data_IF_981447713247
#
_entry.id   IF_981447713247
#
_cell.length_a   1.000
_cell.length_b   1.000
_cell.length_c   1.000
_cell.angle_alpha   90.00
_cell.angle_beta   90.00
_cell.angle_gamma   90.00
#
_symmetry.space_group_name_H-M   'P 1'
#
loop_
_entity.id
_entity.type
_entity.pdbx_description
1 polymer ?
#
# COMPACT_ATOMS: atom_id res chain seq x y z
N UNK A 1 14.11 14.05 -8.80
CA UNK A 1 12.53 13.86 -9.07
C UNK A 1 12.54 12.65 -8.25
N UNK A 2 11.28 12.50 -8.13
CA UNK A 2 10.98 12.00 -6.98
C UNK A 2 10.14 10.43 -7.69
N UNK A 3 10.28 9.35 -8.06
CA UNK A 3 9.90 8.18 -8.33
C UNK A 3 8.89 7.73 -7.60
N UNK A 4 8.39 7.99 -6.57
CA UNK A 4 7.30 7.69 -5.70
C UNK A 4 5.80 7.02 -6.88
N UNK A 5 5.43 5.99 -6.47
CA UNK A 5 5.94 4.72 -5.46
C UNK A 5 7.03 3.70 -6.41
N UNK A 6 8.31 4.24 -5.63
CA UNK A 6 9.28 2.99 -6.24
C UNK A 6 9.80 1.94 -5.08
N UNK A 7 9.69 0.88 -5.56
CA UNK A 7 10.00 -0.47 -4.42
C UNK A 7 11.23 -0.43 -5.15
N UNK A 8 11.77 -0.55 -3.45
CA UNK A 8 13.12 -0.86 -3.07
C UNK A 8 13.32 -1.95 -2.12
N UNK A 9 14.30 -3.13 -1.99
CA UNK A 9 14.34 -3.77 -1.01
C UNK A 9 15.57 -3.89 -0.71
N UNK A 10 16.25 -3.27 0.78
CA UNK A 10 17.58 -3.36 1.13
C UNK A 10 18.07 -4.71 2.22
N UNK A 11 18.92 -4.87 2.95
CA UNK A 11 19.43 -5.40 4.07
C UNK A 11 19.97 -3.93 4.90
N UNK A 12 19.62 -4.19 6.16
CA UNK A 12 19.73 -3.20 7.11
C UNK A 12 21.04 -3.38 7.59
N UNK A 13 21.60 -2.97 8.07
CA UNK A 13 23.15 -3.28 9.27
C UNK A 13 22.87 -4.46 9.89
N UNK A 14 21.60 -4.87 10.32
CA UNK A 14 21.43 -5.80 11.33
C UNK A 14 21.22 -7.03 10.58
N UNK A 15 21.12 -7.03 9.18
CA UNK A 15 20.64 -8.13 8.29
C UNK A 15 19.79 -8.49 8.31
N UNK A 16 18.32 -7.81 8.65
CA UNK A 16 17.38 -7.40 8.20
C UNK A 16 16.66 -6.84 7.01
N UNK A 17 15.97 -7.70 6.15
CA UNK A 17 15.29 -7.20 4.85
C UNK A 17 14.33 -5.63 5.27
N UNK A 18 14.59 -4.48 4.38
CA UNK A 18 13.46 -3.35 4.91
C UNK A 18 12.93 -3.21 3.73
N UNK A 19 12.39 -2.49 3.49
CA UNK A 19 11.56 -2.12 2.00
C UNK A 19 11.47 -0.54 2.42
N UNK A 20 11.20 0.08 1.08
CA UNK A 20 11.13 1.70 1.13
C UNK A 20 10.50 2.05 -0.51
N UNK A 21 9.45 3.26 -0.04
CA UNK A 21 9.25 2.95 -1.31
C UNK A 21 9.07 5.00 -1.85
N UNK A 22 10.27 5.25 -1.28
CA UNK A 22 10.88 6.38 -2.07
C UNK A 22 10.05 7.99 -1.16
N UNK A 23 9.10 7.80 -0.48
CA UNK A 23 8.39 8.54 0.35
C UNK A 23 8.92 8.60 1.70
N UNK A 24 8.90 9.97 2.19
CA UNK A 24 9.67 10.26 3.71
C UNK A 24 8.33 9.48 4.41
N UNK A 25 7.12 9.36 4.72
CA UNK A 25 5.98 9.43 5.36
C UNK A 25 5.84 8.06 5.66
N UNK A 26 5.76 7.35 4.05
CA UNK A 26 5.72 5.75 4.09
C UNK A 26 6.72 5.05 4.18
N UNK A 27 8.01 5.33 4.19
CA UNK A 27 9.38 4.86 4.64
C UNK A 27 9.39 4.97 6.23
N UNK A 28 8.57 5.54 6.30
CA UNK A 28 9.07 5.55 8.40
C UNK A 28 7.64 4.50 8.78
N UNK A 29 6.59 4.59 8.01
CA UNK A 29 5.68 3.42 8.42
C UNK A 29 5.88 2.09 8.05
N UNK A 30 7.17 1.58 7.10
CA UNK A 30 7.38 0.65 6.64
C UNK A 30 8.48 0.04 7.35
N UNK A 31 9.23 1.01 8.08
CA UNK A 31 10.23 0.73 9.35
C UNK A 31 9.22 0.74 10.79
N UNK A 32 8.06 1.14 11.13
CA UNK A 32 7.61 0.38 11.92
C UNK A 32 6.86 -0.39 11.78
N UNK A 33 6.66 -0.71 10.68
CA UNK A 33 5.75 -2.57 10.47
C UNK A 33 6.77 -3.42 10.53
N UNK A 34 8.10 -3.17 10.09
CA UNK A 34 9.39 -4.02 10.03
C UNK A 34 9.88 -4.70 11.87
N UNK A 35 9.45 -3.45 12.27
CA UNK A 35 9.87 -3.40 13.88
C UNK A 35 8.47 -4.42 14.79
N UNK A 36 7.54 -4.63 14.10
CA UNK A 36 6.57 -5.20 14.63
C UNK A 36 6.02 -6.41 14.39
N UNK A 37 6.32 -6.81 12.90
CA UNK A 37 5.70 -7.70 12.05
C UNK A 37 6.81 -8.44 11.38
N UNK A 38 6.53 -10.06 10.88
CA UNK A 38 7.57 -10.56 10.48
C UNK A 38 7.61 -10.12 8.78
N UNK A 39 8.86 -10.76 8.61
CA UNK A 39 8.97 -10.40 7.13
C UNK A 39 8.58 -10.33 5.87
N UNK A 40 7.54 -11.42 5.95
CA UNK A 40 6.66 -11.63 5.29
C UNK A 40 5.55 -10.58 5.38
N UNK A 41 5.00 -10.40 6.26
CA UNK A 41 3.75 -9.26 6.50
C UNK A 41 4.59 -7.98 6.01
N UNK A 42 5.96 -7.41 6.27
CA UNK A 42 6.73 -6.70 5.86
C UNK A 42 6.55 -6.42 4.54
N UNK A 43 6.97 -7.75 3.95
CA UNK A 43 6.51 -7.34 2.33
C UNK A 43 5.30 -7.55 1.53
N UNK A 44 4.46 -7.79 2.37
CA UNK A 44 3.17 -7.52 1.71
C UNK A 44 2.44 -6.26 1.84
N UNK A 45 2.90 -5.40 3.37
CA UNK A 45 2.70 -4.44 2.61
C UNK A 45 3.23 -3.38 2.11
N UNK A 46 4.10 -3.66 2.16
CA UNK A 46 5.27 -2.79 1.16
C UNK A 46 4.69 -2.69 -0.29
N UNK A 47 4.17 -4.31 -0.46
CA UNK A 47 3.65 -4.20 -2.00
C UNK A 47 2.26 -3.56 -2.52
N UNK A 48 1.35 -3.83 -1.38
CA UNK A 48 0.25 -2.99 -1.39
C UNK A 48 0.39 -2.00 -1.27
N UNK A 49 1.38 -1.20 -0.54
CA UNK A 49 1.06 0.14 -0.45
C UNK A 49 1.27 0.97 -1.86
N UNK A 50 3.02 -0.43 -2.76
CA UNK A 50 2.85 0.06 -3.86
C UNK A 50 2.02 0.00 -5.10
N UNK A 51 1.13 -0.45 -5.32
CA UNK A 51 0.37 -1.00 -5.65
C UNK A 51 -0.52 0.25 -5.74
N UNK A 52 -1.15 0.45 -3.98
CA UNK A 52 -1.90 1.86 -4.35
C UNK A 52 -1.38 2.62 -4.48
N UNK A 53 -0.41 3.19 -4.29
CA UNK A 53 0.01 4.58 -4.95
C UNK A 53 0.10 4.50 -6.19
N UNK A 54 0.63 3.35 -7.07
CA UNK A 54 0.80 3.18 -8.39
C UNK A 54 -0.73 3.51 -9.20
N UNK A 55 -1.42 2.90 -8.50
CA UNK A 55 -3.07 3.36 -9.01
C UNK A 55 -3.42 4.52 -8.53
N UNK A 56 -3.31 5.24 -7.61
CA UNK A 56 -3.87 6.46 -7.35
C UNK A 56 -3.21 7.33 -7.86
N UNK A 57 -1.64 7.87 -8.15
CA UNK A 57 -1.05 8.08 -8.45
C UNK A 57 -0.66 9.85 -7.82
N UNK A 58 -1.11 9.64 -5.90
CA UNK A 58 -1.16 10.87 -5.28
C UNK A 58 -0.16 10.93 -4.27
N UNK A 59 0.83 11.81 -3.66
CA UNK A 59 1.65 11.44 -2.48
C UNK A 59 0.75 11.14 -1.43
N UNK A 60 1.22 10.61 -0.65
CA UNK A 60 0.30 10.16 0.40
C UNK A 60 -0.56 11.20 1.31
N UNK A 61 0.38 12.21 1.00
CA UNK A 61 -0.88 13.27 2.08
C UNK A 61 -1.93 14.17 1.48
N UNK A 62 -2.38 13.84 0.24
CA UNK A 62 -2.81 13.89 -1.37
C UNK A 62 -3.75 13.38 -1.47
N UNK A 63 -4.27 11.85 0.00
CA UNK A 63 -4.96 11.02 -1.13
C UNK A 63 -6.52 11.31 0.15
N UNK A 64 -7.80 10.66 -0.89
CA UNK A 64 -8.90 11.05 -0.06
C UNK A 64 -9.28 10.03 -0.09
N UNK A 65 -10.50 10.16 1.13
CA UNK A 65 -11.27 8.97 1.28
C UNK A 65 -11.97 8.34 -0.19
N UNK A 66 -12.56 9.45 -1.11
CA UNK A 66 -13.08 8.66 -2.75
C UNK A 66 -11.85 8.14 -3.46
N UNK A 67 -10.51 8.57 -2.96
CA UNK A 67 -9.68 7.75 -4.08
C UNK A 67 -9.38 6.47 -3.28
N UNK A 68 -10.10 5.95 -1.61
CA UNK A 68 -9.79 4.71 -1.63
C UNK A 68 -10.64 4.05 -2.28
N UNK A 69 -12.12 4.71 -2.66
CA UNK A 69 -13.02 3.77 -2.91
C UNK A 69 -12.66 3.86 -4.85
N UNK A 70 -11.96 4.99 -5.50
CA UNK A 70 -11.15 4.35 -7.05
C UNK A 70 -10.84 3.53 -6.41
N UNK A 71 -9.54 2.94 -6.02
CA UNK A 71 -9.13 1.88 -5.99
C UNK A 71 -9.64 -0.01 -5.67
N UNK A 72 -10.62 0.64 -4.62
CA UNK A 72 -11.42 -0.38 -4.29
C UNK A 72 -12.15 -0.67 -5.66
N UNK A 73 -12.37 0.17 -6.28
CA UNK A 73 -13.32 -0.05 -8.19
C UNK A 73 -12.42 -1.04 -8.93
N UNK A 74 -11.03 -0.18 -8.46
CA UNK A 74 -10.00 -1.10 -10.30
C UNK A 74 -9.72 -2.12 -9.71
N UNK A 75 -9.45 -2.83 -8.29
CA UNK A 75 -9.32 -3.99 -7.63
C UNK A 75 -10.42 -4.74 -8.15
N UNK A 76 -11.41 -3.92 -8.06
CA UNK A 76 -12.46 -5.39 -8.19
C UNK A 76 -12.43 -5.45 -9.31
N UNK A 77 -11.89 -5.13 -10.30
CA UNK A 77 -11.61 -5.04 -11.87
C UNK A 77 -12.78 -4.59 -12.96
N UNK A 78 -13.17 -3.72 -12.53
CA UNK A 78 -14.01 -3.50 -13.60
C UNK A 78 -13.45 -3.49 -14.94
N UNK A 79 -12.39 -4.20 -14.87
CA UNK A 79 -11.62 -4.19 -16.17
C UNK A 79 -12.80 -5.16 -16.61
N UNK A 80 -13.49 -4.77 -17.23
CA UNK A 80 -14.36 -5.38 -17.68
C UNK A 80 -14.03 -6.60 -18.79
N UNK A 81 -12.93 -6.75 -18.79
CA UNK A 81 -12.45 -7.46 -19.98
C UNK A 81 -12.34 -8.64 -19.24
N UNK A 82 -13.58 -9.37 -19.34
CA UNK A 82 -13.36 -10.19 -18.40
C UNK A 82 -12.92 -11.35 -18.76
N UNK A 83 -12.17 -12.42 -18.00
CA UNK A 83 -11.57 -13.23 -18.61
C UNK A 83 -12.87 -14.18 -18.25
N UNK A 84 -13.62 -14.48 -19.22
CA UNK A 84 -14.83 -15.62 -18.61
C UNK A 84 -14.00 -16.68 -18.41
N UNK A 85 -12.87 -17.13 -19.09
CA UNK A 85 -12.63 -18.65 -18.90
C UNK A 85 -11.91 -18.26 -17.39
N UNK A 86 -11.64 -17.39 -17.11
CA UNK A 86 -10.68 -17.74 -16.00
C UNK A 86 -11.76 -16.83 -14.60
N UNK A 87 -11.96 -17.40 -13.96
CA UNK A 87 -12.90 -17.23 -12.99
C UNK A 87 -12.34 -16.06 -12.18
N UNK A 88 -11.06 -15.84 -12.11
CA UNK A 88 -10.25 -14.91 -11.50
C UNK A 88 -10.01 -14.41 -11.67
N UNK A 89 -11.01 -13.66 -12.64
CA UNK A 89 -10.60 -12.24 -13.69
C UNK A 89 -10.60 -11.36 -12.65
N UNK A 90 -11.11 -11.27 -11.66
CA UNK A 90 -10.67 -9.78 -10.77
C UNK A 90 -9.82 -10.98 -9.86
N UNK A 91 -9.71 -9.89 -8.95
CA UNK A 91 -8.85 -10.23 -7.17
C UNK A 91 -9.36 -10.84 -6.53
N UNK A 92 -9.56 -11.27 -5.97
CA UNK A 92 -10.09 -12.23 -4.52
C UNK A 92 -10.52 -11.16 -3.65
N UNK A 93 -11.70 -11.03 -3.25
CA UNK A 93 -11.82 -10.43 -2.13
C UNK A 93 -11.01 -10.30 -1.20
N UNK A 94 -10.48 -11.61 -0.73
CA UNK A 94 -8.93 -11.53 0.35
C UNK A 94 -8.17 -10.32 0.26
N UNK A 95 -7.81 -10.78 -0.95
CA UNK A 95 -6.61 -9.64 -1.73
C UNK A 95 -7.26 -8.37 -1.75
N UNK A 96 -8.12 -8.13 -1.99
CA UNK A 96 -8.59 -7.03 -1.88
C UNK A 96 -8.82 -6.34 -0.03
N UNK A 97 -9.47 -6.97 0.38
CA UNK A 97 -9.60 -6.87 1.61
C UNK A 97 -8.39 -6.42 2.53
N UNK A 98 -6.73 -7.55 2.01
CA UNK A 98 -5.88 -7.60 2.61
C UNK A 98 -5.71 -6.05 2.01
N UNK A 99 -5.25 -5.64 0.91
CA UNK A 99 -4.63 -4.33 0.71
C UNK A 99 -5.20 -3.14 0.81
N UNK A 100 -6.49 -3.26 1.39
CA UNK A 100 -7.25 -2.08 1.97
C UNK A 100 -6.70 -1.78 3.21
N UNK A 101 -6.09 -2.98 4.16
CA UNK A 101 -6.17 -2.91 5.64
C UNK A 101 -4.77 -2.58 5.47
N UNK A 102 -4.22 -3.21 4.37
CA UNK A 102 -2.65 -2.17 4.48
C UNK A 102 -2.66 -0.60 4.43
N UNK A 103 -3.66 0.02 3.47
CA UNK A 103 -3.56 1.56 3.59
C UNK A 103 -3.96 1.94 4.71
N UNK A 104 -5.52 0.98 5.05
CA UNK A 104 -6.24 1.54 6.18
C UNK A 104 -4.96 2.15 7.65
N UNK A 105 -4.33 0.89 7.55
CA UNK A 105 -2.80 0.78 8.49
C UNK A 105 -1.75 1.90 8.42
N UNK A 106 -1.64 2.33 7.01
CA UNK A 106 -1.07 3.41 7.18
C UNK A 106 -1.35 4.36 7.14
N UNK A 107 -2.53 5.21 7.18
CA UNK A 107 -3.23 6.22 7.22
C UNK A 107 -3.70 6.10 8.85
N UNK A 108 -3.90 5.42 9.44
CA UNK A 108 -4.05 5.21 11.48
C UNK A 108 -2.69 5.75 11.83
N UNK A 109 -1.64 5.10 11.11
CA UNK A 109 -0.15 5.77 11.88
C UNK A 109 -0.13 7.06 11.38
N UNK A 110 -0.22 7.51 10.30
CA UNK A 110 -0.34 9.07 10.06
C UNK A 110 -0.94 10.02 10.80
N UNK A 111 -2.36 9.69 10.93
CA UNK A 111 -3.24 10.10 11.82
C UNK A 111 -3.01 10.03 13.02
N UNK A 112 -2.26 9.16 13.70
CA UNK A 112 -1.74 8.90 15.33
C UNK A 112 -0.45 10.14 15.67
N UNK A 113 0.38 9.63 14.27
CA UNK A 113 1.32 10.85 14.52
C UNK A 113 1.01 12.59 14.00
N UNK A 114 -0.28 12.89 13.59
CA UNK A 114 -0.29 14.30 13.08
C UNK A 114 0.38 14.36 11.64
N UNK A 115 0.58 13.33 10.94
CA UNK A 115 1.80 13.88 9.65
C UNK A 115 -0.01 14.31 8.78
N UNK A 116 -1.04 13.81 8.87
CA UNK A 116 -2.21 13.83 7.66
C UNK A 116 -3.52 14.08 8.93
N UNK A 117 -4.09 14.82 8.98
CA UNK A 117 -5.49 14.70 9.17
C UNK A 117 -6.74 13.66 8.57
N UNK A 118 -6.22 13.92 7.41
CA UNK A 118 -7.06 12.49 6.63
C UNK A 118 -7.42 10.92 7.24
N UNK A 119 -8.28 10.52 7.38
CA UNK A 119 -8.73 9.53 8.60
C UNK A 119 -9.16 8.44 7.23
N UNK A 120 -8.34 7.37 6.33
CA UNK A 120 -8.63 6.49 5.28
C UNK A 120 -9.58 5.49 5.73
#
# INVERSE_FOLDING_TARGET
MSSFPCLARFVSGSGQVRYRLGDRLVDRYLEFVAGRCRPNTLRAVAFDLKTFFTVIGKDPVQVTAADVFDFLADQRGDRTVVRLADRESGLSARTIARRLSSVSGLYAYLVARGDTPVDV
#
